data_IF_453123267332
#
_entry.id   IF_453123267332
#
_cell.length_a   1.000
_cell.length_b   1.000
_cell.length_c   1.000
_cell.angle_alpha   90.00
_cell.angle_beta   90.00
_cell.angle_gamma   90.00
#
_symmetry.space_group_name_H-M   'P 1'
#
loop_
_entity.id
_entity.type
_entity.pdbx_description
1 polymer ?
#
# COMPACT_ATOMS: atom_id res chain seq x y z
N UNK A 1 12.20 6.40 19.39
CA UNK A 1 12.25 7.72 19.98
C UNK A 1 10.78 7.56 20.59
N UNK A 2 10.42 8.29 21.49
CA UNK A 2 8.94 8.25 21.76
C UNK A 2 8.74 9.87 20.33
N UNK A 3 9.47 10.79 20.23
CA UNK A 3 8.98 12.00 19.28
C UNK A 3 10.82 11.96 18.62
N UNK A 4 10.73 12.34 17.15
CA UNK A 4 11.39 12.46 16.03
C UNK A 4 11.90 14.20 16.09
N UNK A 5 13.08 14.04 16.08
CA UNK A 5 13.78 15.80 16.24
C UNK A 5 13.88 15.50 14.59
N UNK A 6 13.57 17.15 14.25
CA UNK A 6 13.76 17.84 13.40
C UNK A 6 12.19 17.07 12.32
N UNK A 7 11.51 16.83 12.76
CA UNK A 7 10.22 16.66 11.92
C UNK A 7 9.28 17.77 11.71
N UNK A 8 9.69 18.63 11.53
CA UNK A 8 9.21 19.80 10.80
C UNK A 8 8.96 19.63 9.30
N UNK A 9 7.89 20.29 8.48
CA UNK A 9 8.32 20.23 6.85
C UNK A 9 8.78 21.43 6.68
N UNK A 10 9.39 20.92 5.22
CA UNK A 10 10.85 21.27 4.78
C UNK A 10 9.71 22.24 3.20
N UNK A 11 10.22 23.32 3.43
CA UNK A 11 9.36 24.38 2.17
C UNK A 11 10.68 25.01 1.62
N UNK A 12 11.56 24.77 0.43
CA UNK A 12 12.53 25.58 0.06
C UNK A 12 11.76 25.76 -1.72
N UNK A 13 12.29 27.41 -2.05
CA UNK A 13 12.31 27.68 -3.27
C UNK A 13 13.42 27.93 -3.96
N UNK A 14 13.60 27.32 -5.23
CA UNK A 14 14.34 27.94 -6.15
C UNK A 14 14.46 28.16 -7.32
N UNK A 15 14.62 27.16 -8.37
CA UNK A 15 14.12 27.64 -9.77
C UNK A 15 12.51 26.74 -10.00
N UNK A 16 12.83 26.58 -11.18
CA UNK A 16 11.16 26.74 -12.49
C UNK A 16 10.39 25.03 -12.01
N UNK A 17 11.75 24.22 -11.44
CA UNK A 17 11.52 22.68 -11.15
C UNK A 17 10.90 22.48 -9.88
N UNK A 18 9.66 21.64 -9.76
CA UNK A 18 9.91 21.72 -8.55
C UNK A 18 9.57 19.98 -7.94
N UNK A 19 10.13 19.86 -6.77
CA UNK A 19 10.31 17.87 -5.84
C UNK A 19 9.04 17.83 -5.14
N UNK A 20 8.12 17.48 -4.82
CA UNK A 20 7.66 17.04 -3.52
C UNK A 20 8.19 15.84 -3.26
N UNK A 21 9.02 15.43 -1.90
CA UNK A 21 9.45 14.30 -1.62
C UNK A 21 8.88 14.13 -0.59
N UNK A 22 8.68 12.48 -0.32
CA UNK A 22 7.17 11.97 0.68
C UNK A 22 7.91 11.10 1.74
N UNK A 23 7.74 11.15 2.73
CA UNK A 23 9.08 9.98 3.57
C UNK A 23 8.11 8.78 3.97
N UNK A 24 8.72 7.97 4.42
CA UNK A 24 8.16 6.89 4.85
C UNK A 24 6.98 6.41 6.24
N UNK A 25 6.81 5.48 6.18
CA UNK A 25 6.05 5.59 7.41
C UNK A 25 6.94 4.92 9.21
N UNK A 26 6.44 5.58 10.27
CA UNK A 26 6.93 5.50 11.12
C UNK A 26 8.19 6.71 11.12
N UNK A 27 8.23 7.60 10.20
CA UNK A 27 9.59 8.30 10.09
C UNK A 27 9.02 10.13 10.04
N UNK A 28 9.89 10.94 9.89
CA UNK A 28 9.99 12.09 9.53
C UNK A 28 10.64 13.20 8.55
N UNK A 29 9.82 13.97 7.97
CA UNK A 29 10.84 14.43 6.68
C UNK A 29 12.42 14.54 7.35
N UNK A 30 13.19 14.59 8.18
CA UNK A 30 14.67 13.92 8.44
C UNK A 30 14.84 13.13 7.91
N UNK A 31 14.04 11.85 7.64
CA UNK A 31 14.34 10.87 6.95
C UNK A 31 15.11 10.98 5.53
N UNK A 32 14.45 12.13 5.14
CA UNK A 32 14.91 12.12 3.29
C UNK A 32 15.85 13.68 3.05
N UNK A 33 15.36 14.51 4.28
CA UNK A 33 16.06 15.72 4.43
C UNK A 33 17.52 15.99 3.71
N UNK A 34 18.40 15.06 3.83
CA UNK A 34 19.67 15.37 3.20
C UNK A 34 19.77 15.09 1.89
N UNK A 35 18.68 14.09 1.04
CA UNK A 35 18.34 14.06 -0.79
C UNK A 35 17.68 15.33 -1.05
N UNK A 36 16.21 16.11 0.08
CA UNK A 36 16.53 17.00 0.18
C UNK A 36 16.77 18.68 -0.87
N UNK A 37 17.86 18.47 0.34
CA UNK A 37 18.95 19.85 0.39
C UNK A 37 19.70 19.54 -0.46
N UNK A 38 20.15 18.57 -1.18
CA UNK A 38 20.94 18.21 -1.94
C UNK A 38 20.58 18.47 -3.46
N UNK A 39 19.20 18.00 -3.25
CA UNK A 39 17.87 18.58 -4.88
C UNK A 39 17.91 20.23 -4.66
N UNK A 40 17.64 21.08 -3.72
CA UNK A 40 17.76 22.37 -3.73
C UNK A 40 18.97 22.85 -4.06
N UNK A 41 19.88 22.72 -3.34
CA UNK A 41 21.58 22.91 -3.81
C UNK A 41 21.90 22.54 -5.22
N UNK A 42 21.09 21.72 -6.39
CA UNK A 42 21.02 21.71 -7.15
C UNK A 42 20.05 22.41 -8.20
N UNK A 43 19.46 23.22 -7.66
CA UNK A 43 18.94 24.51 -7.94
C UNK A 43 17.03 24.14 -7.98
N UNK A 44 16.52 22.60 -7.52
CA UNK A 44 15.14 22.65 -7.45
C UNK A 44 14.39 23.56 -6.39
N UNK A 45 12.95 23.83 -6.25
CA UNK A 45 11.85 23.58 -5.70
C UNK A 45 11.52 22.81 -4.88
N UNK A 46 11.67 22.62 -3.62
CA UNK A 46 11.44 21.38 -2.66
C UNK A 46 11.03 21.37 -1.33
N UNK A 47 9.94 20.61 -1.60
CA UNK A 47 8.82 20.61 -0.49
C UNK A 47 8.94 19.25 0.08
N UNK A 48 8.72 19.03 1.63
CA UNK A 48 8.80 17.88 2.13
C UNK A 48 7.88 18.23 3.76
N UNK A 49 6.68 17.41 3.28
CA UNK A 49 5.57 17.63 4.03
C UNK A 49 5.53 16.60 5.50
N UNK A 50 5.68 17.03 6.26
CA UNK A 50 4.83 16.29 7.93
C UNK A 50 3.80 15.53 7.44
N UNK A 51 3.50 14.08 7.63
CA UNK A 51 2.22 13.21 6.74
C UNK A 51 1.54 13.32 8.63
N UNK A 52 0.17 13.25 8.71
CA UNK A 52 -0.66 13.35 9.49
C UNK A 52 -0.33 12.32 10.51
N UNK A 53 -0.20 12.75 12.20
CA UNK A 53 0.54 11.86 12.65
C UNK A 53 1.71 11.52 13.26
N UNK A 54 2.81 11.88 12.04
CA UNK A 54 4.15 11.69 12.07
C UNK A 54 4.62 12.49 12.97
N UNK A 55 6.34 13.02 13.19
CA UNK A 55 6.68 14.20 13.74
C UNK A 55 6.42 14.59 15.05
N UNK A 56 5.16 13.50 15.99
CA UNK A 56 4.80 13.97 16.76
C UNK A 56 4.66 12.41 18.00
N UNK A 57 4.02 12.12 18.28
CA UNK A 57 4.06 10.65 18.94
C UNK A 57 3.48 9.64 18.32
N UNK A 58 4.60 8.31 18.29
CA UNK A 58 3.98 6.68 17.46
C UNK A 58 2.38 6.42 17.58
N UNK A 59 1.87 6.88 18.76
CA UNK A 59 -0.15 6.93 18.72
C UNK A 59 -0.90 7.86 18.51
N UNK A 60 -0.38 8.48 17.47
CA UNK A 60 -1.15 9.27 17.09
C UNK A 60 -1.11 9.25 15.45
N UNK A 61 -0.21 8.30 15.33
CA UNK A 61 -0.75 7.73 13.69
C UNK A 61 -1.51 6.39 14.09
N UNK A 62 -2.23 6.09 15.35
CA UNK A 62 -3.44 5.12 15.74
C UNK A 62 -4.67 5.87 15.02
N UNK A 63 -4.71 7.32 15.45
CA UNK A 63 -5.66 8.16 14.73
C UNK A 63 -5.96 8.54 13.50
N UNK A 64 -4.98 8.98 13.05
CA UNK A 64 -5.47 8.92 11.34
C UNK A 64 -5.40 7.57 10.67
N UNK A 65 -5.85 7.88 9.42
CA UNK A 65 -6.11 7.01 8.04
C UNK A 65 -5.08 7.43 6.82
N UNK A 66 -5.23 6.34 6.16
CA UNK A 66 -4.21 6.58 4.84
C UNK A 66 -4.66 7.85 4.11
N UNK A 67 -5.81 8.19 3.89
CA UNK A 67 -6.28 9.02 3.11
C UNK A 67 -6.06 10.51 3.52
N UNK A 68 -5.89 10.44 5.10
CA UNK A 68 -5.12 12.02 5.96
C UNK A 68 -3.64 12.07 5.18
N UNK A 69 -3.09 11.12 5.08
CA UNK A 69 -1.64 11.18 4.34
C UNK A 69 -1.78 11.44 2.67
N UNK A 70 -2.63 10.87 2.59
CA UNK A 70 -2.82 11.18 0.57
C UNK A 70 -3.26 12.62 0.69
N UNK A 71 -3.65 13.40 1.43
CA UNK A 71 -4.73 14.65 1.57
C UNK A 71 -3.32 15.76 1.69
N UNK A 72 -2.76 15.44 3.02
CA UNK A 72 -1.36 16.47 3.13
C UNK A 72 -0.48 16.30 1.68
N UNK A 73 -0.31 15.34 1.20
CA UNK A 73 0.85 15.23 0.17
C UNK A 73 -0.11 15.58 -1.18
N UNK A 74 -1.22 15.88 -1.34
CA UNK A 74 -2.15 16.59 -2.85
C UNK A 74 -1.98 17.86 -2.74
N UNK A 75 -2.40 18.34 -1.31
CA UNK A 75 -2.44 19.94 -0.57
C UNK A 75 -1.38 20.40 -0.86
N UNK A 76 0.49 19.89 -0.69
CA UNK A 76 1.42 20.03 -0.95
C UNK A 76 2.15 19.90 -2.44
N UNK A 77 1.45 19.10 -3.38
CA UNK A 77 2.12 19.12 -4.61
C UNK A 77 1.32 20.21 -5.28
N UNK A 78 -0.11 20.29 -4.86
CA UNK A 78 -0.67 21.81 -5.48
C UNK A 78 -0.08 23.12 -5.18
N UNK A 79 0.17 22.93 -3.81
CA UNK A 79 0.62 24.74 -3.70
C UNK A 79 2.39 24.95 -4.27
N UNK A 80 3.04 23.67 -4.11
CA UNK A 80 4.21 23.75 -5.48
C UNK A 80 4.20 23.96 -6.71
N UNK A 81 2.89 23.26 -7.03
CA UNK A 81 2.80 23.45 -8.53
C UNK A 81 2.41 25.40 -8.77
N UNK A 82 1.93 25.87 -8.07
CA UNK A 82 1.73 27.20 -7.99
C UNK A 82 3.08 28.04 -7.85
N UNK A 83 4.00 27.23 -8.46
CA UNK A 83 5.42 28.21 -8.20
C UNK A 83 6.22 27.53 -8.96
N UNK A 84 5.90 26.20 -9.69
CA UNK A 84 6.94 25.75 -10.44
C UNK A 84 6.38 25.25 -12.20
N UNK A 85 6.73 25.15 -13.29
CA UNK A 85 6.10 25.18 -14.29
C UNK A 85 6.38 23.56 -14.93
N UNK A 86 7.34 22.71 -13.96
CA UNK A 86 6.63 20.96 -13.76
C UNK A 86 7.44 21.00 -12.35
N UNK A 87 6.62 19.79 -11.99
CA UNK A 87 6.58 19.53 -10.49
C UNK A 87 7.04 17.73 -10.70
N UNK A 88 7.76 17.26 -10.20
CA UNK A 88 8.08 15.98 -9.87
C UNK A 88 7.76 15.32 -8.40
N UNK A 89 7.67 14.22 -8.48
CA UNK A 89 6.95 13.22 -7.30
C UNK A 89 7.94 12.60 -6.86
N UNK A 90 8.69 12.68 -5.80
CA UNK A 90 9.36 11.12 -4.78
C UNK A 90 9.05 11.04 -3.54
N UNK A 91 8.94 9.55 -3.49
CA UNK A 91 8.51 9.15 -2.43
C UNK A 91 9.62 7.71 -1.60
N UNK A 92 9.51 7.75 -0.66
CA UNK A 92 10.30 6.74 0.38
C UNK A 92 9.73 5.71 1.00
N UNK A 93 9.89 4.30 0.76
CA UNK A 93 9.16 3.33 1.51
C UNK A 93 7.67 3.38 1.30
N UNK A 94 6.91 3.53 2.36
CA UNK A 94 5.58 4.15 2.23
C UNK A 94 5.08 5.33 1.57
N UNK A 95 6.03 6.11 1.26
CA UNK A 95 6.22 7.13 0.81
C UNK A 95 6.17 7.24 -0.94
N UNK A 96 6.49 5.92 -1.17
CA UNK A 96 6.94 5.27 -2.20
C UNK A 96 5.08 5.17 -2.72
N UNK A 97 4.30 4.21 -2.10
CA UNK A 97 3.20 4.36 -2.53
C UNK A 97 2.36 5.41 -2.49
N UNK A 98 2.77 5.97 -1.44
CA UNK A 98 2.20 7.83 -1.89
C UNK A 98 2.03 8.31 -2.96
N UNK A 99 3.15 8.34 -3.58
CA UNK A 99 3.61 9.20 -4.87
C UNK A 99 3.10 8.69 -5.99
N UNK A 100 3.58 6.90 -5.80
CA UNK A 100 2.63 6.26 -6.82
C UNK A 100 0.90 6.44 -6.73
N UNK A 101 0.35 6.50 -5.92
CA UNK A 101 -1.29 6.64 -5.61
C UNK A 101 -1.71 8.11 -6.28
N UNK A 102 -0.46 9.47 -5.84
CA UNK A 102 -0.83 10.54 -6.38
C UNK A 102 -0.67 10.72 -7.84
N UNK A 103 0.72 9.68 -8.19
CA UNK A 103 0.51 9.61 -9.59
C UNK A 103 -0.31 8.96 -10.59
N UNK A 104 -1.49 7.61 -9.61
CA UNK A 104 -2.69 7.22 -10.55
C UNK A 104 -3.41 8.39 -10.54
N UNK A 105 -4.08 9.70 -9.79
CA UNK A 105 -4.84 10.30 -9.71
C UNK A 105 -4.54 11.37 -10.39
N UNK A 106 -3.21 11.90 -9.99
CA UNK A 106 -2.86 13.47 -11.05
C UNK A 106 -1.83 12.95 -12.00
N UNK A 107 -1.51 12.00 -12.21
CA UNK A 107 -0.60 11.57 -13.31
C UNK A 107 0.00 12.56 -14.61
N UNK A 108 -1.55 13.31 -15.31
CA UNK A 108 -1.05 14.49 -16.18
C UNK A 108 -0.43 15.42 -15.82
N UNK A 109 -0.38 15.69 -14.33
CA UNK A 109 -0.21 16.76 -13.91
C UNK A 109 1.66 16.69 -13.38
N UNK A 110 2.36 15.20 -13.35
CA UNK A 110 3.42 15.27 -12.41
C UNK A 110 4.40 14.94 -13.99
N UNK A 111 5.53 15.38 -13.62
CA UNK A 111 6.50 15.27 -14.82
C UNK A 111 7.36 14.00 -14.76
N UNK A 112 7.54 13.68 -13.80
CA UNK A 112 8.06 12.22 -13.70
C UNK A 112 8.19 11.91 -12.24
N UNK A 113 7.92 10.74 -11.58
CA UNK A 113 8.39 9.98 -10.94
C UNK A 113 9.35 9.20 -10.30
N UNK A 114 9.98 9.58 -8.53
CA UNK A 114 11.21 8.79 -7.67
C UNK A 114 10.77 7.95 -6.95
N UNK A 115 10.94 6.53 -7.06
CA UNK A 115 10.57 5.70 -6.12
C UNK A 115 11.64 5.36 -5.22
N UNK A 116 12.03 5.63 -3.94
CA UNK A 116 13.16 4.89 -3.16
C UNK A 116 12.66 3.84 -2.23
N UNK A 117 13.17 2.70 -2.40
CA UNK A 117 12.50 1.58 -1.40
C UNK A 117 11.07 1.47 -1.67
N UNK A 118 10.25 1.92 -2.68
CA UNK A 118 9.08 1.86 -2.04
C UNK A 118 8.28 0.69 -1.95
N UNK A 119 7.79 0.72 -0.82
CA UNK A 119 6.81 -0.81 -0.62
C UNK A 119 5.40 -0.26 -0.88
N UNK A 120 5.14 -1.55 -1.52
CA UNK A 120 3.54 -1.57 -2.21
C UNK A 120 2.82 -2.97 -1.27
N UNK A 121 3.69 -3.98 -0.92
CA UNK A 121 2.82 -4.99 0.02
C UNK A 121 3.97 -5.99 1.19
N UNK A 122 3.86 -6.57 1.56
CA UNK A 122 4.34 -7.33 2.36
C UNK A 122 4.03 -8.87 2.48
N UNK A 123 4.98 -9.77 2.40
CA UNK A 123 4.93 -11.39 1.93
C UNK A 123 4.95 -11.82 3.12
N UNK A 124 5.42 -11.54 4.35
CA UNK A 124 5.39 -12.06 5.77
C UNK A 124 4.56 -12.35 5.93
N UNK A 125 4.30 -13.82 6.42
CA UNK A 125 3.01 -14.21 6.95
C UNK A 125 2.47 -13.67 8.28
N UNK A 126 2.81 -12.62 9.36
CA UNK A 126 2.69 -11.80 10.22
C UNK A 126 1.70 -10.91 10.10
N UNK A 127 2.52 -10.48 8.97
CA UNK A 127 1.64 -8.94 8.22
C UNK A 127 0.31 -9.58 8.08
N UNK A 128 -0.20 -10.64 7.84
CA UNK A 128 -1.60 -10.89 7.58
C UNK A 128 -2.45 -10.75 8.63
N UNK A 129 -2.04 -10.78 9.88
CA UNK A 129 -2.73 -11.42 11.03
C UNK A 129 -2.72 -9.37 11.78
N UNK A 130 -1.97 -8.61 11.03
CA UNK A 130 -2.40 -7.22 11.80
C UNK A 130 -3.42 -6.06 11.71
N UNK A 131 -4.88 -6.76 10.88
CA UNK A 131 -5.96 -6.22 11.00
C UNK A 131 -6.46 -6.44 12.01
N UNK A 132 -6.23 -7.69 12.90
CA UNK A 132 -7.25 -8.50 13.97
C UNK A 132 -6.33 -8.10 15.18
N UNK A 133 -5.10 -7.84 14.75
CA UNK A 133 -4.14 -7.60 16.13
C UNK A 133 -3.94 -5.63 16.28
N UNK A 134 -4.44 -5.41 15.33
CA UNK A 134 -4.78 -3.60 15.35
C UNK A 134 -5.80 -3.28 16.69
N UNK A 135 -6.97 -4.21 16.68
CA UNK A 135 -7.79 -3.77 17.05
C UNK A 135 -7.92 -4.07 18.88
N UNK A 136 -6.96 -5.07 19.22
CA UNK A 136 -6.37 -5.57 20.49
C UNK A 136 -4.94 -4.66 20.86
N UNK A 137 -4.18 -4.67 20.26
CA UNK A 137 -2.88 -4.22 20.76
C UNK A 137 -2.51 -2.77 19.99
N UNK A 138 -1.86 -1.68 20.77
CA UNK A 138 -1.79 -0.22 20.22
C UNK A 138 -1.03 -0.58 19.42
N UNK A 139 0.73 -0.84 19.87
CA UNK A 139 1.88 -1.06 18.97
C UNK A 139 2.57 -2.15 19.67
N UNK A 140 3.93 -2.64 18.63
CA UNK A 140 5.03 -3.46 18.74
C UNK A 140 6.36 -3.36 18.80
N UNK A 141 7.24 -2.96 19.60
CA UNK A 141 8.40 -3.01 18.88
C UNK A 141 8.97 -2.69 17.97
N UNK A 142 9.31 -1.74 17.45
CA UNK A 142 10.21 -1.36 15.73
C UNK A 142 11.66 -1.17 15.82
N UNK A 143 11.94 -0.91 14.57
CA UNK A 143 13.64 -0.05 14.22
C UNK A 143 13.62 0.75 13.84
N UNK A 144 14.10 1.57 14.54
CA UNK A 144 14.83 2.83 14.26
C UNK A 144 15.79 3.45 13.78
N UNK A 145 15.34 3.00 12.42
CA UNK A 145 16.74 3.64 10.87
C UNK A 145 17.14 2.21 11.03
N UNK A 146 16.93 1.68 9.43
CA UNK A 146 17.53 0.63 9.12
C UNK A 146 19.05 1.20 7.65
N UNK A 147 20.14 1.51 8.40
CA UNK A 147 20.98 2.07 7.74
C UNK A 147 22.86 1.58 7.94
N UNK A 148 23.20 1.27 6.94
CA UNK A 148 24.36 1.04 7.17
C UNK A 148 25.49 1.49 7.28
N UNK A 149 25.61 3.04 7.10
CA UNK A 149 26.68 3.66 7.51
C UNK A 149 26.10 3.57 9.22
N UNK A 150 27.67 3.36 9.75
CA UNK A 150 27.69 3.78 11.36
C UNK A 150 27.81 4.90 12.06
N UNK A 151 27.16 5.36 12.50
CA UNK A 151 26.28 6.35 13.38
C UNK A 151 25.75 7.49 12.55
N UNK A 152 24.60 7.02 11.64
CA UNK A 152 23.66 7.78 10.92
C UNK A 152 22.38 7.87 12.23
N UNK A 153 21.59 9.09 12.01
CA UNK A 153 21.13 9.23 12.85
C UNK A 153 19.39 9.07 12.13
N UNK A 154 18.95 8.18 13.73
CA UNK A 154 17.87 7.58 13.68
C UNK A 154 16.92 8.46 13.36
N UNK A 155 15.51 8.25 12.34
CA UNK A 155 14.85 9.06 11.66
C UNK A 155 12.94 8.25 12.00
N UNK A 156 13.69 7.58 12.93
CA UNK A 156 11.60 6.97 12.95
C UNK A 156 11.46 6.66 14.75
N UNK A 157 10.28 6.12 14.81
CA UNK A 157 9.98 5.84 16.28
C UNK A 157 10.36 4.30 16.23
N UNK A 158 10.59 3.86 17.54
CA UNK A 158 10.84 2.55 18.30
C UNK A 158 9.68 1.87 18.67
N UNK A 159 8.73 2.24 17.57
CA UNK A 159 7.23 1.57 18.38
C UNK A 159 6.60 1.59 16.55
N UNK A 160 6.21 -0.06 16.64
CA UNK A 160 4.95 0.17 15.10
C UNK A 160 3.87 0.37 15.73
N UNK A 161 3.14 1.61 15.37
CA UNK A 161 1.84 1.65 15.41
C UNK A 161 0.40 0.88 14.71
N UNK A 162 0.01 -0.29 15.49
CA UNK A 162 -0.53 -1.44 14.28
C UNK A 162 -2.18 -0.97 13.79
N UNK A 163 -2.73 0.09 14.39
CA UNK A 163 -3.69 0.78 13.74
C UNK A 163 -3.08 1.59 12.58
N UNK A 164 -1.92 2.10 12.21
CA UNK A 164 -1.10 2.89 11.66
C UNK A 164 -0.75 1.93 10.65
N UNK A 165 -0.08 0.57 11.16
CA UNK A 165 0.27 0.28 9.66
C UNK A 165 -1.22 -0.54 9.22
N UNK A 166 -2.09 -1.14 9.78
CA UNK A 166 -3.44 -1.38 9.53
C UNK A 166 -3.62 -0.58 7.68
N UNK A 167 -3.76 1.07 8.13
CA UNK A 167 -3.27 1.73 6.93
C UNK A 167 -2.72 1.74 6.01
N UNK A 168 -1.83 1.73 6.42
CA UNK A 168 -0.23 1.60 5.26
C UNK A 168 -1.01 -0.20 4.22
N UNK A 169 -1.26 -1.20 5.04
CA UNK A 169 -1.90 -1.88 4.42
C UNK A 169 -3.27 -1.82 3.14
N UNK A 170 -3.91 -0.88 3.48
CA UNK A 170 -5.06 -0.32 2.78
C UNK A 170 -4.72 0.45 1.81
N UNK A 171 -3.83 1.31 2.08
CA UNK A 171 -2.69 1.95 0.99
C UNK A 171 -2.14 1.26 -0.09
N UNK A 172 -1.90 0.27 0.49
CA UNK A 172 -0.93 -1.00 -0.59
C UNK A 172 -1.66 -1.85 -0.97
N UNK A 173 -3.36 -2.18 -0.88
CA UNK A 173 -4.42 -2.42 -1.98
C UNK A 173 -4.79 -1.97 -3.10
N UNK A 174 -4.71 -0.50 -2.45
CA UNK A 174 -4.91 0.27 -3.36
C UNK A 174 -4.20 0.55 -4.31
N UNK A 175 -2.95 0.92 -4.17
CA UNK A 175 -1.91 1.02 -4.91
C UNK A 175 -1.64 0.07 -5.83
N UNK A 176 -1.41 -1.08 -5.37
CA UNK A 176 -0.93 -2.24 -6.14
C UNK A 176 -2.07 -2.46 -7.51
N UNK A 177 -3.10 -2.65 -7.07
CA UNK A 177 -4.71 -2.90 -7.67
C UNK A 177 -4.42 -2.03 -9.07
N UNK A 178 -3.82 -0.78 -8.83
CA UNK A 178 -4.31 0.79 -9.66
C UNK A 178 -2.82 0.63 -10.36
N UNK A 179 -1.61 0.10 -10.18
CA UNK A 179 -0.43 -0.19 -10.83
C UNK A 179 -0.31 0.48 -12.31
N UNK A 180 -1.26 0.05 -12.94
CA UNK A 180 -1.44 0.06 -14.51
C UNK A 180 -1.79 1.73 -15.17
N UNK A 181 -2.11 2.27 -14.04
CA UNK A 181 -2.87 3.56 -14.45
C UNK A 181 -1.45 4.62 -14.43
N UNK A 182 -0.21 4.37 -13.91
CA UNK A 182 0.98 5.19 -13.83
C UNK A 182 1.31 4.93 -15.20
N UNK A 183 1.25 6.05 -16.21
CA UNK A 183 2.15 5.89 -17.36
C UNK A 183 3.09 7.16 -17.74
N UNK A 184 3.67 7.43 -16.93
CA UNK A 184 4.52 8.32 -16.52
C UNK A 184 6.22 8.24 -16.47
N UNK A 185 6.88 8.90 -16.56
CA UNK A 185 8.39 8.68 -16.59
C UNK A 185 8.91 8.31 -15.31
N UNK A 186 9.30 7.23 -14.98
CA UNK A 186 10.10 6.73 -13.87
C UNK A 186 11.46 6.08 -12.98
N UNK A 187 11.57 6.64 -12.11
CA UNK A 187 13.24 6.51 -11.52
C UNK A 187 12.47 5.31 -10.62
N UNK A 188 12.89 4.21 -10.41
CA UNK A 188 12.69 2.71 -9.54
C UNK A 188 13.99 2.49 -9.17
N UNK A 189 13.98 3.05 -8.00
CA UNK A 189 15.53 3.02 -7.12
C UNK A 189 15.48 1.99 -5.97
N UNK A 190 16.47 1.24 -5.84
CA UNK A 190 16.16 0.46 -4.79
C UNK A 190 17.55 -0.29 -4.22
N UNK A 191 17.52 -0.76 -2.85
CA UNK A 191 18.70 -1.49 -2.14
C UNK A 191 18.52 -3.25 -2.53
N UNK A 192 19.84 -3.45 -2.59
CA UNK A 192 20.00 -4.98 -2.66
C UNK A 192 19.41 -5.56 -1.53
N UNK A 193 19.90 -4.84 -0.32
CA UNK A 193 20.24 -5.51 1.08
C UNK A 193 19.38 -5.32 2.00
N UNK A 194 18.21 -4.42 1.71
CA UNK A 194 17.11 -3.85 2.34
C UNK A 194 16.21 -4.91 3.76
N UNK A 195 16.46 -4.99 4.69
CA UNK A 195 15.71 -5.50 5.81
C UNK A 195 14.29 -5.53 6.29
N UNK A 196 13.76 -4.21 5.69
CA UNK A 196 12.64 -3.45 5.86
C UNK A 196 11.64 -3.54 4.62
N UNK A 197 11.89 -3.66 3.50
CA UNK A 197 11.14 -3.70 1.94
C UNK A 197 12.05 -4.12 1.67
N UNK A 198 11.52 -5.62 0.69
CA UNK A 198 11.84 -6.29 0.18
C UNK A 198 12.08 -6.00 -1.28
N UNK A 199 13.14 -5.73 -2.02
CA UNK A 199 13.50 -5.55 -3.43
C UNK A 199 11.99 -5.75 -4.54
N UNK A 200 11.34 -7.19 -4.20
CA UNK A 200 11.04 -7.70 -4.96
C UNK A 200 9.09 -6.63 -5.33
N UNK A 201 9.19 -5.79 -4.49
CA UNK A 201 8.35 -4.53 -4.65
C UNK A 201 8.49 -3.95 -5.74
N UNK A 202 10.11 -3.21 -5.81
CA UNK A 202 10.03 -2.79 -6.87
C UNK A 202 9.97 -3.51 -8.33
N UNK A 203 10.01 -5.05 -8.28
CA UNK A 203 10.02 -5.10 -9.48
C UNK A 203 8.61 -5.59 -10.07
N UNK A 204 8.13 -5.75 -8.66
CA UNK A 204 6.31 -5.87 -9.16
C UNK A 204 5.90 -4.51 -10.05
N UNK A 205 6.78 -3.45 -8.75
CA UNK A 205 6.11 -1.97 -9.84
C UNK A 205 6.30 -1.90 -11.28
N UNK A 206 7.81 -2.10 -11.44
CA UNK A 206 8.43 -2.03 -13.04
C UNK A 206 7.58 -3.01 -13.42
N UNK A 207 7.30 -3.88 -13.17
CA UNK A 207 5.66 -5.10 -14.39
C UNK A 207 4.91 -4.94 -14.34
N UNK A 208 4.54 -4.28 -13.69
CA UNK A 208 3.08 -3.52 -13.68
C UNK A 208 2.62 -2.15 -13.97
N UNK A 209 3.66 -1.05 -13.80
CA UNK A 209 2.95 0.37 -14.30
C UNK A 209 3.18 -0.14 -15.95
N UNK A 210 2.08 0.78 -16.74
CA UNK A 210 1.92 0.76 -17.92
C UNK A 210 3.33 2.29 -18.45
N UNK A 211 4.12 2.09 -17.70
CA UNK A 211 5.31 3.87 -18.17
C UNK A 211 6.11 2.73 -19.19
N UNK A 212 6.54 3.43 -19.68
CA UNK A 212 7.43 3.14 -21.63
C UNK A 212 8.72 3.61 -20.86
N UNK A 213 9.03 4.44 -19.83
CA UNK A 213 10.39 5.14 -19.52
C UNK A 213 10.30 5.04 -18.12
N UNK A 214 11.11 3.84 -18.12
CA UNK A 214 11.37 3.45 -16.82
C UNK A 214 13.50 3.34 -16.28
N UNK A 215 13.74 3.78 -15.25
CA UNK A 215 14.83 4.14 -15.15
C UNK A 215 15.25 3.31 -13.71
N UNK A 216 15.80 2.44 -13.92
CA UNK A 216 16.55 1.45 -12.41
C UNK A 216 17.23 1.67 -12.38
N UNK A 217 17.32 1.71 -10.66
CA UNK A 217 18.89 2.09 -10.12
C UNK A 217 18.72 1.48 -8.49
N UNK A 218 19.79 0.68 -8.61
CA UNK A 218 19.89 -0.26 -7.89
C UNK A 218 21.16 -0.06 -6.78
N UNK A 219 21.43 0.19 -5.28
CA UNK A 219 21.63 0.36 -4.91
C UNK A 219 22.39 -1.01 -3.90
N UNK A 220 23.95 -1.03 -3.81
CA UNK A 220 25.03 -2.53 -3.25
C UNK A 220 25.36 -2.26 -2.32
N UNK A 221 25.59 -0.54 -1.48
CA UNK A 221 26.25 -0.54 0.03
C UNK A 221 24.95 0.42 1.12
N UNK A 222 23.97 0.05 0.28
CA UNK A 222 23.09 0.94 1.45
C UNK A 222 21.66 -0.29 2.22
N UNK A 223 21.48 -0.10 2.56
CA UNK A 223 19.84 -0.65 3.30
C UNK A 223 18.58 -0.02 2.87
N UNK A 224 17.58 0.11 4.02
CA UNK A 224 16.45 0.72 3.73
C UNK A 224 16.87 2.14 3.23
N UNK A 225 17.02 3.02 4.09
CA UNK A 225 17.48 4.42 4.09
C UNK A 225 18.59 5.08 3.31
N UNK A 226 18.91 5.01 2.29
CA UNK A 226 19.58 5.61 1.11
C UNK A 226 20.10 6.27 1.39
N UNK A 227 18.96 7.64 1.67
CA UNK A 227 19.35 9.25 1.96
C UNK A 227 20.17 9.68 3.10
N UNK A 228 20.28 8.27 4.03
CA UNK A 228 20.94 8.65 4.92
C UNK A 228 22.44 7.67 5.01
N UNK A 229 22.31 6.80 3.94
CA UNK A 229 23.55 5.86 4.03
C UNK A 229 24.82 5.72 3.18
N UNK A 230 25.53 4.99 2.62
CA UNK A 230 26.74 5.06 1.90
C UNK A 230 26.21 5.38 0.31
N UNK A 231 25.16 5.13 -0.09
CA UNK A 231 24.82 5.61 -1.49
C UNK A 231 24.23 6.66 -1.69
N UNK A 232 23.93 7.48 -0.54
CA UNK A 232 23.49 8.63 -0.62
C UNK A 232 23.05 9.71 -2.08
N UNK A 233 25.14 9.68 -2.31
CA UNK A 233 25.60 10.72 -3.54
C UNK A 233 24.87 10.10 -4.40
N UNK A 234 25.14 8.92 -5.06
CA UNK A 234 24.54 8.22 -6.31
C UNK A 234 23.27 8.56 -6.50
N UNK A 235 22.29 8.39 -4.94
CA UNK A 235 20.81 8.43 -5.27
C UNK A 235 20.78 10.18 -5.60
N UNK A 236 21.73 10.78 -5.13
CA UNK A 236 21.55 12.29 -5.55
C UNK A 236 21.75 12.88 -6.75
N UNK A 237 22.34 12.28 -7.24
CA UNK A 237 23.63 12.13 -9.09
C UNK A 237 22.45 11.21 -9.66
N UNK A 238 21.91 10.65 -9.50
CA UNK A 238 20.53 9.89 -10.24
C UNK A 238 19.49 10.43 -10.22
N UNK A 239 19.13 10.99 -9.43
CA UNK A 239 17.73 11.79 -9.00
C UNK A 239 17.89 13.11 -10.17
N UNK A 240 18.98 13.44 -10.20
CA UNK A 240 19.08 14.86 -10.94
C UNK A 240 19.59 14.12 -12.75
N UNK A 241 20.53 13.49 -12.91
CA UNK A 241 19.95 12.94 -14.36
C UNK A 241 18.57 12.20 -14.60
N UNK A 242 17.30 11.37 -13.77
CA UNK A 242 16.50 11.46 -14.22
C UNK A 242 15.63 13.06 -14.34
N UNK A 243 15.52 13.82 -13.34
CA UNK A 243 14.92 15.28 -13.43
C UNK A 243 15.41 16.15 -15.25
N UNK A 244 16.63 15.86 -15.52
CA UNK A 244 17.30 16.44 -16.76
C UNK A 244 16.87 15.55 -18.29
N UNK A 245 16.79 14.53 -17.86
CA UNK A 245 16.79 13.31 -19.22
C UNK A 245 15.10 13.85 -19.41
N UNK A 246 14.74 14.20 -18.45
CA UNK A 246 12.60 13.81 -18.92
C UNK A 246 12.38 15.76 -19.07
N UNK A 247 13.24 16.28 -18.33
CA UNK A 247 13.02 17.94 -19.28
C UNK A 247 13.43 17.76 -20.41
N UNK A 248 14.72 17.33 -20.53
CA UNK A 248 15.24 17.44 -21.85
C UNK A 248 14.30 16.72 -23.12
N UNK A 249 13.48 16.11 -22.62
CA UNK A 249 12.53 15.36 -23.54
C UNK A 249 13.48 13.64 -23.90
N UNK A 250 14.89 13.57 -23.30
CA UNK A 250 15.12 12.23 -23.15
C UNK A 250 14.50 10.69 -22.86
N UNK A 251 13.71 11.45 -22.12
CA UNK A 251 12.78 10.33 -21.56
C UNK A 251 11.20 10.75 -22.16
N UNK A 252 10.46 10.47 -23.13
CA UNK A 252 9.41 10.85 -23.50
C UNK A 252 8.51 10.85 -22.82
N UNK A 253 7.38 11.41 -22.29
CA UNK A 253 6.12 10.98 -21.30
C UNK A 253 5.68 10.18 -22.79
N UNK A 254 5.32 9.20 -22.74
CA UNK A 254 4.29 8.20 -23.40
C UNK A 254 3.43 8.50 -24.47
N UNK A 255 3.87 9.54 -25.46
CA UNK A 255 3.09 9.65 -26.63
C UNK A 255 2.54 8.63 -26.99
N UNK A 256 1.28 8.47 -26.81
CA UNK A 256 0.65 6.68 -27.18
C UNK A 256 1.02 7.14 -29.02
N UNK A 257 1.62 6.23 -29.56
CA UNK A 257 1.96 6.16 -30.50
C UNK A 257 0.34 6.41 -31.27
N UNK A 258 -0.41 6.12 -30.69
CA UNK A 258 -2.15 6.26 -31.05
C UNK A 258 -2.60 8.29 -30.85
N UNK A 259 -2.19 8.77 -30.63
CA UNK A 259 -2.89 9.91 -30.28
C UNK A 259 -2.99 10.65 -31.82
N UNK A 260 -2.02 10.95 -32.10
CA UNK A 260 -1.56 11.08 -33.77
C UNK A 260 -2.31 10.52 -34.84
N UNK A 261 -2.37 9.33 -34.92
CA UNK A 261 -2.84 8.35 -35.47
C UNK A 261 -4.31 7.91 -35.49
N UNK A 262 -4.36 7.74 -34.15
CA UNK A 262 -6.43 7.69 -34.22
C UNK A 262 -6.81 8.76 -34.79
N UNK A 263 -6.40 10.02 -34.47
CA UNK A 263 -7.23 11.53 -34.68
C UNK A 263 -7.40 10.88 -36.30
N UNK A 264 -6.33 10.83 -37.23
CA UNK A 264 -6.50 11.07 -38.55
C UNK A 264 -6.93 9.54 -39.06
N UNK A 265 -7.10 8.49 -38.72
CA UNK A 265 -7.80 7.35 -38.84
C UNK A 265 -9.18 7.44 -38.05
N UNK A 266 -9.52 8.30 -37.04
CA UNK A 266 -11.26 8.06 -36.56
C UNK A 266 -11.59 9.30 -37.89
N UNK A 267 -10.58 10.16 -38.53
CA UNK A 267 -11.08 11.41 -39.57
C UNK A 267 -11.57 10.68 -40.68
N UNK A 268 -10.62 9.65 -40.71
CA UNK A 268 -10.88 8.89 -42.09
C UNK A 268 -11.53 8.20 -42.12
N UNK A 269 -12.06 7.19 -41.05
CA UNK A 269 -13.18 6.21 -40.72
C UNK A 269 -14.61 7.23 -40.51
N UNK A 270 -14.42 8.17 -40.18
CA UNK A 270 -15.46 9.08 -40.43
C UNK A 270 -15.72 9.46 -41.29
N UNK A 271 -15.48 9.84 -42.06
CA UNK A 271 -15.47 10.64 -43.55
C UNK A 271 -15.86 9.29 -44.80
N UNK A 272 -15.29 8.22 -44.53
CA UNK A 272 -15.79 6.62 -44.63
C UNK A 272 -16.72 6.32 -44.52
N UNK A 273 -17.77 6.34 -43.04
CA UNK A 273 -18.54 6.06 -42.67
C UNK A 273 -20.06 7.12 -42.90
N UNK A 274 -19.37 8.32 -43.51
CA UNK A 274 -20.35 9.48 -44.03
C UNK A 274 -20.49 9.31 -45.14
N UNK A 275 -19.52 8.88 -46.03
CA UNK A 275 -19.45 8.59 -47.17
C UNK A 275 -20.26 7.19 -47.92
N UNK A 276 -20.44 6.46 -46.94
CA UNK A 276 -20.93 4.88 -47.26
C UNK A 276 -22.55 4.49 -46.59
N UNK A 277 -23.32 6.13 -45.86
CA UNK A 277 -24.32 5.76 -45.61
C UNK A 277 -25.72 6.23 -46.30
N UNK A 278 -25.67 5.53 -47.14
CA UNK A 278 -27.15 5.59 -47.93
C UNK A 278 -28.05 4.92 -47.29
N UNK A 279 -29.04 5.98 -46.48
CA UNK A 279 -30.18 5.62 -45.89
C UNK A 279 -31.33 4.73 -46.50
N UNK A 280 -30.84 3.35 -46.12
CA UNK A 280 -31.78 2.72 -46.27
C UNK A 280 -31.55 1.27 -45.33
N UNK A 281 -32.29 0.49 -44.62
CA UNK A 281 -32.43 -1.09 -44.28
C UNK A 281 -32.07 -1.03 -42.76
N UNK A 282 -33.33 -0.60 -42.39
CA UNK A 282 -33.75 -1.36 -41.09
C UNK A 282 -33.89 -2.89 -40.94
N UNK A 283 -33.14 -3.84 -40.18
CA UNK A 283 -33.54 -5.26 -40.09
C UNK A 283 -34.24 -5.18 -38.60
N UNK A 284 -35.00 -6.28 -38.63
CA UNK A 284 -36.36 -6.03 -37.44
C UNK A 284 -35.30 -7.07 -36.46
N UNK A 285 -35.75 -7.21 -35.29
CA UNK A 285 -35.47 -7.52 -34.24
C UNK A 285 -34.18 -7.62 -33.23
N UNK A 286 -34.82 -6.68 -31.98
CA UNK A 286 -33.81 -6.11 -31.09
C UNK A 286 -33.68 -7.15 -29.97
N UNK A 287 -32.11 -6.97 -30.05
CA UNK A 287 -31.61 -7.85 -28.34
C UNK A 287 -32.36 -7.61 -27.16
N UNK A 288 -33.54 -6.69 -27.00
CA UNK A 288 -34.34 -6.25 -25.72
C UNK A 288 -35.68 -7.71 -25.70
N UNK A 289 -35.68 -8.08 -26.90
CA UNK A 289 -36.72 -9.25 -26.39
C UNK A 289 -36.79 -10.63 -25.94
N UNK A 290 -35.22 -10.76 -26.01
CA UNK A 290 -34.77 -11.66 -25.50
C UNK A 290 -34.79 -12.02 -23.71
N UNK A 291 -34.84 -10.44 -23.07
CA UNK A 291 -34.82 -10.59 -21.83
C UNK A 291 -36.03 -10.91 -20.91
N UNK A 292 -37.50 -11.06 -21.93
CA UNK A 292 -38.41 -11.41 -21.08
C UNK A 292 -38.53 -13.26 -20.71
N UNK A 293 -37.84 -12.95 -21.26
CA UNK A 293 -38.14 -14.97 -20.52
C UNK A 293 -38.39 -15.35 -19.20
N UNK A 294 -38.98 -16.34 -18.56
CA UNK A 294 -39.38 -16.40 -16.89
C UNK A 294 -38.27 -17.63 -17.09
N UNK A 295 -37.08 -17.28 -16.16
CA UNK A 295 -36.69 -18.36 -15.03
C UNK A 295 -37.06 -19.02 -14.01
N UNK A 296 -37.25 -19.87 -14.46
CA UNK A 296 -37.95 -21.23 -13.24
C UNK A 296 -36.54 -21.50 -13.13
N UNK A 297 -36.11 -22.40 -12.17
CA UNK A 297 -36.97 -22.32 -10.20
C UNK A 297 -35.66 -22.97 -9.77
N UNK A 298 -35.40 -21.70 -8.38
CA UNK A 298 -34.59 -21.81 -7.63
C UNK A 298 -34.95 -23.11 -6.48
N UNK A 299 -34.45 -24.30 -6.88
CA UNK A 299 -34.23 -25.39 -6.19
C UNK A 299 -33.25 -24.18 -5.13
N UNK A 300 -33.85 -24.60 -3.71
CA UNK A 300 -33.62 -23.51 -2.49
C UNK A 300 -32.13 -24.24 -1.87
N UNK A 301 -31.41 -23.63 -1.88
CA UNK A 301 -30.35 -24.15 -0.71
C UNK A 301 -30.71 -22.86 0.57
N UNK A 302 -31.33 -23.76 1.24
CA UNK A 302 -31.50 -23.16 2.57
C UNK A 302 -30.40 -23.59 3.28
N UNK A 303 -29.97 -22.14 3.81
CA UNK A 303 -28.67 -21.95 4.39
C UNK A 303 -28.65 -22.38 6.13
N UNK A 304 -27.68 -23.39 6.26
CA UNK A 304 -27.33 -23.67 7.73
C UNK A 304 -27.97 -22.44 8.91
N UNK A 305 -28.80 -22.28 9.71
CA UNK A 305 -29.00 -21.54 10.71
C UNK A 305 -28.31 -21.93 11.77
N UNK A 306 -27.16 -22.30 12.07
CA UNK A 306 -25.93 -22.92 13.40
C UNK A 306 -26.92 -22.35 14.09
N UNK A 307 -27.64 -22.42 15.39
CA UNK A 307 -28.02 -22.16 16.52
C UNK A 307 -27.02 -22.10 17.52
N UNK A 308 -26.33 -21.10 18.74
CA UNK A 308 -25.31 -21.37 19.90
C UNK A 308 -25.84 -22.57 20.59
N UNK A 309 -24.49 -23.18 20.81
CA UNK A 309 -24.79 -24.59 21.79
C UNK A 309 -25.06 -23.82 23.04
N UNK A 310 -26.38 -24.53 23.73
CA UNK A 310 -26.44 -24.34 24.95
C UNK A 310 -25.68 -24.02 26.09
N UNK A 311 -25.28 -23.32 27.22
CA UNK A 311 -24.63 -23.40 27.80
C UNK A 311 -24.06 -24.18 28.94
N UNK A 312 -23.91 -25.54 28.38
CA UNK A 312 -23.24 -26.85 29.27
C UNK A 312 -21.89 -27.08 29.58
N UNK A 313 -21.20 -27.94 30.39
CA UNK A 313 -20.20 -27.67 30.95
C UNK A 313 -19.40 -28.11 29.84
N UNK A 314 -19.67 -29.15 28.51
CA UNK A 314 -18.95 -29.31 27.49
C UNK A 314 -18.88 -28.10 26.50
N UNK A 315 -19.79 -27.40 26.60
CA UNK A 315 -19.67 -26.17 25.84
C UNK A 315 -18.82 -25.13 26.23
N UNK A 316 -18.78 -25.37 27.56
CA UNK A 316 -17.39 -23.95 28.44
C UNK A 316 -16.40 -24.76 28.81
N UNK A 317 -16.09 -25.84 28.05
CA UNK A 317 -14.42 -26.49 28.09
C UNK A 317 -14.01 -26.48 26.48
N UNK A 318 -15.09 -26.23 26.07
CA UNK A 318 -14.83 -26.19 24.74
C UNK A 318 -14.58 -23.88 24.48
N UNK A 319 -15.55 -23.74 25.14
CA UNK A 319 -14.95 -21.76 24.87
C UNK A 319 -13.69 -22.15 25.50
N UNK A 320 -13.55 -22.30 26.29
CA UNK A 320 -12.23 -22.44 27.18
C UNK A 320 -10.71 -23.14 26.92
N UNK A 321 -11.07 -23.76 25.95
CA UNK A 321 -9.77 -24.66 24.53
C UNK A 321 -9.83 -23.44 23.73
N UNK A 322 -10.57 -22.55 23.07
CA UNK A 322 -10.80 -21.64 22.24
C UNK A 322 -10.06 -20.70 22.74
N UNK A 323 -10.40 -20.17 23.88
CA UNK A 323 -10.00 -18.61 24.44
C UNK A 323 -8.52 -19.06 24.92
N UNK A 324 -8.14 -19.77 25.92
CA UNK A 324 -6.83 -20.44 26.10
C UNK A 324 -6.06 -21.09 25.25
N UNK A 325 -6.51 -21.42 24.43
CA UNK A 325 -5.56 -22.39 22.95
C UNK A 325 -5.39 -21.10 22.43
N UNK A 326 -5.90 -19.84 22.40
CA UNK A 326 -5.58 -18.70 21.49
C UNK A 326 -4.85 -18.06 21.95
N UNK A 327 -4.78 -17.79 23.39
CA UNK A 327 -4.37 -16.88 24.18
C UNK A 327 -2.70 -17.50 24.64
N UNK A 328 -2.58 -19.01 24.61
CA UNK A 328 -1.51 -19.83 24.99
C UNK A 328 -0.85 -19.21 23.91
N UNK A 329 -1.00 -19.47 22.56
CA UNK A 329 -0.36 -19.62 21.44
C UNK A 329 0.41 -18.43 21.02
N UNK A 330 -0.94 -17.16 21.24
CA UNK A 330 -0.31 -15.84 21.58
C UNK A 330 0.73 -15.57 22.10
N UNK A 331 0.57 -15.56 23.30
CA UNK A 331 1.52 -15.57 24.92
C UNK A 331 3.03 -16.02 24.11
N UNK A 332 3.01 -17.14 23.88
CA UNK A 332 4.39 -18.15 23.06
C UNK A 332 5.00 -17.39 22.00
N UNK A 333 4.30 -16.83 20.89
CA UNK A 333 4.48 -16.56 19.63
C UNK A 333 4.97 -14.84 19.85
N UNK A 334 4.67 -14.25 20.93
CA UNK A 334 4.99 -12.85 21.20
C UNK A 334 5.99 -12.47 22.42
N UNK A 335 6.06 -13.48 23.49
CA UNK A 335 6.92 -13.07 24.06
C UNK A 335 8.54 -14.45 24.06
N UNK A 336 8.15 -15.65 23.33
CA UNK A 336 9.27 -16.22 23.07
C UNK A 336 9.51 -17.06 24.12
N UNK A 337 8.77 -17.53 25.28
CA UNK A 337 8.87 -17.99 25.96
C UNK A 337 8.23 -19.48 26.21
N UNK A 338 8.62 -20.32 26.28
CA UNK A 338 8.17 -22.03 25.81
C UNK A 338 7.95 -22.41 27.24
N UNK A 339 6.52 -22.56 27.98
CA UNK A 339 6.54 -23.21 29.22
C UNK A 339 6.48 -24.66 29.61
N UNK A 340 6.13 -25.17 28.25
CA UNK A 340 5.83 -26.54 27.93
C UNK A 340 6.93 -27.39 27.47
N UNK A 341 7.90 -26.58 26.42
CA UNK A 341 9.30 -27.22 26.16
C UNK A 341 8.46 -27.83 24.40
N UNK A 342 7.63 -27.34 23.97
CA UNK A 342 6.66 -27.94 22.83
C UNK A 342 6.21 -27.20 21.69
N UNK A 343 6.63 -25.67 21.69
CA UNK A 343 6.46 -24.60 20.93
C UNK A 343 4.57 -24.56 21.13
N UNK A 344 4.07 -23.53 20.10
CA UNK A 344 2.83 -23.19 20.19
C UNK A 344 1.81 -24.24 20.45
N UNK A 345 2.54 -25.55 19.52
CA UNK A 345 1.23 -26.75 19.37
C UNK A 345 0.33 -27.22 20.36
N UNK A 346 0.72 -27.17 21.80
CA UNK A 346 -0.47 -27.43 22.88
C UNK A 346 -1.55 -26.23 22.38
N UNK A 347 -0.87 -25.04 22.38
CA UNK A 347 -2.23 -23.82 22.12
C UNK A 347 -2.91 -24.01 20.59
N UNK A 348 -2.09 -24.61 20.02
CA UNK A 348 -3.25 -24.65 18.81
C UNK A 348 -3.91 -26.17 18.83
N UNK A 349 -3.33 -27.57 19.17
CA UNK A 349 -4.76 -28.04 19.36
C UNK A 349 -5.69 -28.18 20.65
N UNK A 350 -5.38 -27.09 21.38
CA UNK A 350 -6.35 -26.76 22.09
C UNK A 350 -7.52 -26.13 21.39
N UNK A 351 -7.00 -25.02 20.56
CA UNK A 351 -8.04 -24.30 20.13
C UNK A 351 -8.54 -25.20 18.48
N UNK A 352 -7.76 -25.99 17.98
CA UNK A 352 -8.87 -26.90 16.80
C UNK A 352 -9.86 -27.82 17.90
N UNK A 353 -9.40 -28.65 18.87
CA UNK A 353 -10.08 -29.20 19.71
C UNK A 353 -11.65 -28.50 20.51
N UNK A 354 -11.00 -27.36 20.73
CA UNK A 354 -12.29 -26.37 21.28
C UNK A 354 -13.43 -25.95 20.02
N UNK A 355 -12.74 -25.86 18.84
CA UNK A 355 -13.39 -25.30 17.84
C UNK A 355 -14.16 -26.48 17.03
N UNK A 356 -13.70 -27.78 16.91
CA UNK A 356 -14.31 -28.46 16.66
C UNK A 356 -15.85 -29.55 17.28
N UNK A 357 -15.11 -29.66 18.77
CA UNK A 357 -16.32 -29.49 19.65
C UNK A 357 -17.23 -28.49 20.09
N UNK A 358 -17.45 -27.26 19.37
CA UNK A 358 -18.21 -26.52 19.57
C UNK A 358 -19.04 -26.19 18.00
N UNK A 359 -18.59 -26.49 16.89
CA UNK A 359 -19.20 -27.27 15.79
C UNK A 359 -19.88 -28.47 15.58
N UNK A 360 -19.25 -29.72 16.32
CA UNK A 360 -20.17 -30.28 16.43
C UNK A 360 -21.37 -30.70 17.43
N UNK A 361 -21.31 -29.71 18.51
CA UNK A 361 -22.49 -29.67 19.20
C UNK A 361 -23.34 -28.35 18.82
N UNK A 362 -23.04 -27.60 17.84
CA UNK A 362 -24.27 -26.55 17.40
C UNK A 362 -24.97 -27.73 15.87
N UNK A 363 -24.05 -28.51 15.25
CA UNK A 363 -24.49 -29.43 14.37
C UNK A 363 -25.65 -30.45 14.98
N UNK A 364 -25.67 -30.99 16.14
CA UNK A 364 -26.57 -31.50 16.84
C UNK A 364 -27.48 -31.28 17.62
N UNK A 365 -28.04 -30.21 17.53
CA UNK A 365 -29.22 -29.35 18.22
C UNK A 365 -30.28 -29.06 17.08
N UNK A 366 -29.94 -29.91 16.27
CA UNK A 366 -31.21 -30.43 14.91
C UNK A 366 -31.60 -31.58 15.14
N UNK A 367 -31.42 -32.64 15.87
CA UNK A 367 -31.03 -34.11 15.97
C UNK A 367 -32.34 -34.53 17.08
N UNK A 368 -32.89 -33.21 17.86
CA UNK A 368 -33.76 -33.81 18.89
C UNK A 368 -35.38 -33.17 18.53
N UNK A 369 -35.63 -34.31 17.80
CA UNK A 369 -36.93 -34.17 17.32
C UNK A 369 -37.35 -35.11 18.21
N UNK A 370 -38.28 -34.69 19.28
CA UNK A 370 -39.18 -35.58 19.93
C UNK A 370 -39.23 -36.63 20.53
N UNK A 371 -38.62 -37.30 21.31
CA UNK A 371 -39.45 -38.94 21.26
C UNK A 371 -41.16 -38.15 21.95
N UNK A 372 -42.14 -38.92 20.84
CA UNK A 372 -43.45 -39.14 21.11
C UNK A 372 -43.52 -40.11 22.23
N UNK A 373 -43.91 -39.68 22.98
CA UNK A 373 -44.81 -40.47 24.22
C UNK A 373 -45.48 -39.26 25.02
N UNK A 374 -46.28 -39.11 24.55
CA UNK A 374 -47.45 -38.61 25.66
C UNK A 374 -48.65 -39.72 26.13
N UNK A 375 -48.69 -39.69 27.51
CA UNK A 375 -49.47 -40.15 28.44
C UNK A 375 -50.83 -39.22 29.16
#
# INVERSE_FOLDING_TARGET
MSNIPESEPLRLLAGKIGILMIHGFTGSPASVKPWALAMHEKGLSVYVPTLAGHGTHWSDLNKVKWEDWYQDIESEFLELAKHCDQVFVAGFSVGGALALRLSQIRGSEIAGTILLNASIYDERNRFKLVPALSLILPSIPGGSGDVAKPGARKHGYDRIPLRGLNQVKKLWRTVERDLYLVDLPLMVAYSLNDHVVHPVCSETIIDNVYSSDIREVVFERSFHNVALDHDAELLNEETMAFVLDVISGELPRGESIFESDERELIDAEFESIVSGLSLDQSAPTTYLDELDAPRYDAEGFTKPNPVLPAPDQISRFALLGIVGGALFTLFEMFTGIDPLGMGPWPGVLGFIGGVATYIWRSARAEDDFGDGVEL
#
